data_IF_479343626360
#
_entry.id   IF_479343626360
#
_cell.length_a   1.000
_cell.length_b   1.000
_cell.length_c   1.000
_cell.angle_alpha   90.00
_cell.angle_beta   90.00
_cell.angle_gamma   90.00
#
_symmetry.space_group_name_H-M   'P 1'
#
loop_
_entity.id
_entity.type
_entity.pdbx_description
1 polymer ?
#
# COMPACT_ATOMS: atom_id res chain seq x y z
N UNK A 1 -17.92 -36.28 -22.96
CA UNK A 1 -17.35 -35.53 -21.88
C UNK A 1 -16.74 -36.37 -20.59
N UNK A 2 -15.42 -36.44 -20.59
CA UNK A 2 -14.92 -37.03 -19.20
C UNK A 2 -15.65 -36.82 -18.15
N UNK A 3 -14.72 -37.40 -16.86
CA UNK A 3 -15.37 -37.08 -15.82
C UNK A 3 -14.51 -35.94 -15.24
N UNK A 4 -13.28 -35.86 -15.66
CA UNK A 4 -12.37 -34.25 -15.32
C UNK A 4 -13.71 -33.26 -16.51
N UNK A 5 -14.51 -33.19 -16.97
CA UNK A 5 -14.86 -32.08 -17.52
C UNK A 5 -15.72 -31.26 -16.49
N UNK A 6 -16.69 -32.51 -15.85
CA UNK A 6 -18.03 -31.95 -15.48
C UNK A 6 -17.66 -31.26 -13.90
N UNK A 7 -16.39 -31.73 -13.45
CA UNK A 7 -15.88 -31.29 -12.01
C UNK A 7 -15.45 -30.25 -12.68
N UNK A 8 -14.78 -29.73 -13.61
CA UNK A 8 -14.81 -28.33 -13.95
C UNK A 8 -15.86 -27.36 -14.36
N UNK A 9 -16.90 -27.26 -14.56
CA UNK A 9 -18.04 -26.88 -14.63
C UNK A 9 -18.64 -27.05 -13.49
N UNK A 10 -18.19 -28.23 -12.65
CA UNK A 10 -19.45 -27.88 -11.08
C UNK A 10 -18.87 -26.92 -10.18
N UNK A 11 -17.49 -26.77 -10.53
CA UNK A 11 -16.38 -25.56 -9.18
C UNK A 11 -16.36 -23.84 -10.35
N UNK A 12 -16.83 -24.02 -11.24
CA UNK A 12 -17.02 -22.75 -12.01
C UNK A 12 -15.34 -22.31 -12.36
N UNK A 13 -15.05 -23.33 -12.65
CA UNK A 13 -13.70 -22.92 -13.17
C UNK A 13 -13.49 -23.18 -14.50
N UNK A 14 -14.72 -22.95 -15.46
CA UNK A 14 -14.63 -22.74 -16.36
C UNK A 14 -14.49 -20.56 -16.63
N UNK A 15 -13.44 -20.57 -16.40
CA UNK A 15 -12.89 -18.83 -16.37
C UNK A 15 -12.87 -19.25 -18.23
N UNK A 16 -13.56 -17.93 -18.15
CA UNK A 16 -13.06 -17.44 -19.73
C UNK A 16 -11.60 -17.43 -19.82
N UNK A 17 -11.16 -18.14 -21.01
CA UNK A 17 -9.75 -17.82 -21.40
C UNK A 17 -9.08 -16.79 -21.31
N UNK A 18 -7.79 -16.15 -20.54
CA UNK A 18 -7.69 -15.22 -20.21
C UNK A 18 -7.76 -14.06 -21.11
N UNK A 19 -8.36 -13.08 -21.56
CA UNK A 19 -8.16 -12.08 -23.00
C UNK A 19 -6.98 -12.16 -23.41
N UNK A 20 -6.40 -12.89 -24.69
CA UNK A 20 -5.29 -12.48 -24.84
C UNK A 20 -4.83 -11.06 -25.37
N UNK A 21 -3.53 -10.65 -25.43
CA UNK A 21 -3.18 -9.25 -25.13
C UNK A 21 -3.64 -8.52 -26.84
N UNK A 22 -3.67 -9.64 -27.42
CA UNK A 22 -4.28 -9.39 -29.10
C UNK A 22 -5.53 -9.14 -29.00
N UNK A 23 -6.25 -9.92 -28.19
CA UNK A 23 -7.69 -9.28 -28.01
C UNK A 23 -8.32 -8.19 -27.05
N UNK A 24 -7.15 -8.01 -26.00
CA UNK A 24 -7.64 -7.30 -25.47
C UNK A 24 -6.94 -5.38 -26.11
N UNK A 25 -5.88 -5.36 -27.15
CA UNK A 25 -5.58 -4.25 -28.23
C UNK A 25 -6.64 -3.91 -28.86
N UNK A 26 -7.42 -4.99 -29.65
CA UNK A 26 -7.98 -5.13 -30.70
C UNK A 26 -9.18 -3.89 -29.77
N UNK A 27 -9.77 -4.01 -28.73
CA UNK A 27 -10.91 -3.45 -28.34
C UNK A 27 -10.51 -1.99 -27.83
N UNK A 28 -9.01 -1.60 -27.74
CA UNK A 28 -8.27 -0.45 -27.30
C UNK A 28 -8.58 1.21 -28.86
N UNK A 29 -8.73 2.17 -28.42
CA UNK A 29 -8.57 2.71 -29.26
C UNK A 29 -6.82 2.77 -29.74
N UNK A 30 -7.43 3.72 -30.64
CA UNK A 30 -5.81 3.53 -32.44
C UNK A 30 -4.56 4.02 -31.60
N UNK A 31 -4.43 4.67 -30.68
CA UNK A 31 -3.10 5.46 -30.16
C UNK A 31 -2.84 4.87 -29.31
N UNK A 32 -3.45 4.75 -28.23
CA UNK A 32 -3.24 3.51 -27.16
C UNK A 32 -2.50 2.10 -27.80
N UNK A 33 -3.47 1.70 -28.21
CA UNK A 33 -3.15 0.38 -29.12
C UNK A 33 -1.81 0.47 -30.01
N UNK A 34 -1.40 1.50 -30.78
CA UNK A 34 -0.48 1.49 -31.32
C UNK A 34 0.84 1.87 -30.03
N UNK A 35 0.75 2.31 -29.26
CA UNK A 35 1.76 2.87 -28.47
C UNK A 35 1.88 0.92 -27.51
N UNK A 36 0.96 0.78 -27.38
CA UNK A 36 1.34 -0.73 -26.41
C UNK A 36 1.74 -1.68 -27.52
N UNK A 37 1.59 -1.83 -28.67
CA UNK A 37 2.25 -2.39 -29.72
C UNK A 37 3.59 -1.90 -29.50
N UNK A 38 4.20 -1.24 -29.52
CA UNK A 38 5.91 -0.20 -29.85
C UNK A 38 6.34 -0.55 -27.97
N UNK A 39 5.38 -0.82 -27.33
CA UNK A 39 6.46 -1.07 -25.85
C UNK A 39 6.24 -2.86 -25.70
N UNK A 40 5.26 -3.68 -26.42
CA UNK A 40 5.27 -5.16 -27.04
C UNK A 40 6.98 -5.51 -27.81
N UNK A 41 6.98 -4.72 -28.65
CA UNK A 41 7.92 -4.86 -29.48
C UNK A 41 8.90 -4.92 -28.88
N UNK A 42 9.37 -3.89 -28.22
CA UNK A 42 10.66 -3.10 -27.13
C UNK A 42 11.11 -4.00 -26.13
N UNK A 43 9.59 -4.54 -25.25
CA UNK A 43 9.85 -5.07 -23.41
C UNK A 43 9.37 -6.47 -23.85
N UNK A 44 9.10 -7.12 -24.98
CA UNK A 44 8.13 -7.97 -24.66
C UNK A 44 6.46 -7.97 -24.07
N UNK A 45 5.92 -9.42 -24.10
CA UNK A 45 4.85 -9.17 -23.27
C UNK A 45 4.53 -8.91 -22.09
N UNK A 46 3.61 -7.84 -21.66
CA UNK A 46 3.18 -7.69 -20.36
C UNK A 46 2.88 -8.73 -19.56
N UNK A 47 3.58 -8.35 -18.05
CA UNK A 47 3.20 -9.46 -17.02
C UNK A 47 1.75 -9.26 -16.28
N UNK A 48 1.26 -8.49 -16.63
CA UNK A 48 -0.25 -7.72 -16.54
C UNK A 48 -1.19 -6.71 -17.32
N UNK A 49 -2.29 -7.94 -17.87
CA UNK A 49 -2.71 -6.92 -18.87
C UNK A 49 -4.41 -7.11 -18.50
N UNK A 50 -4.27 -6.37 -18.65
CA UNK A 50 -5.98 -6.09 -18.32
C UNK A 50 -7.16 -4.91 -19.53
N UNK A 51 -8.27 -5.12 -19.65
CA UNK A 51 -9.09 -4.31 -20.79
C UNK A 51 -8.85 -3.05 -20.20
N UNK A 52 -8.26 -2.13 -19.36
CA UNK A 52 -7.85 -1.02 -19.22
C UNK A 52 -6.31 -0.48 -19.57
N UNK A 53 -5.51 -1.63 -18.74
CA UNK A 53 -4.12 -1.33 -18.66
C UNK A 53 -3.44 -2.57 -19.61
N UNK A 54 -1.95 -2.07 -19.59
CA UNK A 54 -0.96 -2.94 -19.70
C UNK A 54 0.31 -2.85 -18.86
N UNK A 55 1.20 -3.72 -18.18
CA UNK A 55 2.13 -3.37 -17.01
C UNK A 55 3.05 -4.26 -17.41
N UNK A 56 4.41 -3.89 -17.41
CA UNK A 56 5.55 -4.29 -17.54
C UNK A 56 6.09 -3.79 -15.84
N UNK A 57 6.60 -4.80 -15.47
CA UNK A 57 7.01 -4.76 -14.05
C UNK A 57 8.67 -4.87 -13.94
N UNK A 58 9.22 -3.71 -13.64
CA UNK A 58 11.53 -4.13 -13.86
C UNK A 58 11.88 -4.20 -15.06
N UNK A 59 11.19 -3.69 -16.35
CA UNK A 59 12.20 -3.77 -17.47
C UNK A 59 13.16 -2.71 -17.31
N UNK A 60 14.37 -3.39 -17.39
CA UNK A 60 15.67 -2.53 -18.01
C UNK A 60 15.90 -1.94 -16.44
N UNK A 61 16.08 -0.38 -17.20
CA UNK A 61 16.17 0.64 -15.75
C UNK A 61 15.03 1.43 -15.37
N UNK A 62 13.77 1.25 -15.85
CA UNK A 62 12.42 1.27 -15.46
C UNK A 62 11.79 0.14 -14.27
N UNK A 63 11.17 0.77 -12.91
CA UNK A 63 10.43 0.19 -12.21
C UNK A 63 9.23 -0.13 -12.72
N UNK A 64 8.85 0.23 -13.50
CA UNK A 64 7.14 -0.44 -14.11
C UNK A 64 6.96 0.49 -15.47
N UNK A 65 6.39 0.33 -16.62
CA UNK A 65 6.22 0.76 -17.90
C UNK A 65 4.60 0.41 -18.17
N UNK A 66 3.82 2.03 -17.91
CA UNK A 66 2.35 1.39 -18.07
C UNK A 66 1.97 1.94 -18.93
N UNK A 67 0.51 1.23 -20.07
CA UNK A 67 0.15 1.74 -21.17
C UNK A 67 -1.19 1.47 -20.89
N UNK A 68 -2.09 2.39 -20.85
CA UNK A 68 -3.52 2.69 -20.41
C UNK A 68 -4.24 2.84 -21.86
N UNK A 69 -5.48 2.69 -21.73
CA UNK A 69 -6.54 2.53 -22.72
C UNK A 69 -6.73 3.74 -22.79
N UNK A 70 -7.08 4.82 -21.73
CA UNK A 70 -7.58 5.69 -21.04
C UNK A 70 -6.61 6.94 -22.12
N UNK A 71 -7.00 8.19 -22.55
CA UNK A 71 -6.03 8.57 -23.12
C UNK A 71 -6.05 10.28 -22.30
N UNK A 72 -5.09 11.18 -22.19
CA UNK A 72 -5.75 12.40 -21.16
C UNK A 72 -4.78 13.76 -22.27
N UNK A 73 -5.87 14.61 -22.50
CA UNK A 73 -5.37 15.30 -23.03
C UNK A 73 -3.84 16.29 -22.24
N UNK A 74 -2.29 16.75 -23.26
CA UNK A 74 -1.44 17.44 -22.88
C UNK A 74 -1.23 18.50 -23.66
N UNK A 75 -0.82 19.80 -23.08
CA UNK A 75 -0.39 20.59 -24.64
C UNK A 75 1.01 21.29 -24.26
N UNK A 76 1.80 20.76 -23.66
CA UNK A 76 3.09 20.89 -23.78
C UNK A 76 3.94 19.67 -23.92
N UNK A 77 5.03 20.27 -25.45
CA UNK A 77 5.08 21.35 -25.64
C UNK A 77 4.51 21.79 -26.40
N UNK A 78 3.47 20.83 -26.82
CA UNK A 78 2.74 21.43 -28.00
C UNK A 78 1.51 20.35 -27.75
N UNK A 79 0.13 20.34 -28.09
CA UNK A 79 -0.97 19.43 -28.23
C UNK A 79 -0.30 17.68 -28.90
N UNK A 80 -0.78 17.21 -27.27
CA UNK A 80 -0.98 15.41 -28.13
C UNK A 80 -1.51 14.99 -26.44
N UNK A 81 -1.66 13.75 -26.40
CA UNK A 81 -2.29 12.61 -25.69
C UNK A 81 -1.25 11.65 -24.81
N UNK A 82 -1.95 11.96 -23.14
CA UNK A 82 -0.95 10.89 -22.58
C UNK A 82 -1.26 9.57 -22.26
N UNK A 83 -0.96 8.48 -22.20
CA UNK A 83 -1.14 6.85 -23.08
C UNK A 83 0.09 6.16 -22.13
N UNK A 84 1.39 6.18 -21.89
CA UNK A 84 2.57 5.38 -21.99
C UNK A 84 3.25 6.14 -20.75
N UNK A 85 3.26 5.36 -19.55
CA UNK A 85 4.01 6.07 -18.28
C UNK A 85 4.96 5.00 -18.02
N UNK A 86 6.73 5.52 -17.73
CA UNK A 86 7.27 5.35 -17.28
C UNK A 86 8.00 5.45 -15.55
N UNK A 87 7.89 4.63 -14.77
CA UNK A 87 8.43 4.42 -13.38
C UNK A 87 9.94 4.26 -13.27
N UNK A 88 10.64 5.42 -12.40
CA UNK A 88 12.08 5.20 -12.20
C UNK A 88 11.99 5.44 -10.50
N UNK A 89 12.23 4.22 -10.00
CA UNK A 89 13.14 4.73 -8.67
C UNK A 89 14.15 5.70 -8.67
N UNK A 90 13.70 7.04 -7.89
CA UNK A 90 14.16 8.35 -7.79
C UNK A 90 13.33 9.05 -6.42
N UNK A 91 14.65 9.52 -5.61
CA UNK A 91 14.47 10.30 -4.30
C UNK A 91 14.26 12.19 -4.83
N UNK A 92 13.41 12.20 -5.03
CA UNK A 92 13.00 14.00 -4.99
C UNK A 92 13.44 14.68 -3.76
N UNK A 93 14.35 15.54 -3.87
CA UNK A 93 14.66 16.25 -2.63
C UNK A 93 13.53 17.14 -2.14
N UNK A 94 13.14 17.33 -1.37
CA UNK A 94 11.97 18.24 -0.58
C UNK A 94 12.17 19.73 -1.36
N UNK A 95 12.83 20.27 -1.28
CA UNK A 95 13.02 21.66 -1.62
C UNK A 95 13.16 21.89 -3.14
N UNK A 96 13.07 20.55 -3.60
CA UNK A 96 12.73 20.95 -5.44
C UNK A 96 11.59 20.42 -6.10
N UNK A 97 10.60 20.17 -4.60
CA UNK A 97 9.33 19.42 -5.23
C UNK A 97 8.04 20.79 -6.26
N UNK A 98 8.43 21.82 -5.66
CA UNK A 98 7.51 22.86 -6.17
C UNK A 98 8.46 23.25 -7.68
N UNK A 99 9.73 22.98 -7.78
CA UNK A 99 10.05 23.53 -9.16
C UNK A 99 9.92 22.43 -9.83
N UNK A 100 9.84 20.81 -9.74
CA UNK A 100 9.52 19.86 -10.48
C UNK A 100 7.91 19.94 -11.07
N UNK A 101 6.98 20.31 -10.14
CA UNK A 101 5.89 20.52 -10.29
C UNK A 101 5.61 21.88 -11.37
N UNK A 102 6.41 22.95 -11.42
CA UNK A 102 6.32 23.93 -12.61
C UNK A 102 6.81 23.28 -13.78
N UNK A 103 7.71 22.38 -13.33
CA UNK A 103 8.11 21.91 -14.82
C UNK A 103 7.35 21.13 -15.64
N UNK A 104 6.17 20.47 -14.99
CA UNK A 104 5.74 19.37 -16.31
C UNK A 104 4.56 18.67 -15.40
N UNK A 105 3.05 19.01 -15.84
CA UNK A 105 1.75 18.36 -15.66
C UNK A 105 1.71 16.98 -15.45
N UNK A 106 2.45 16.22 -16.53
CA UNK A 106 2.51 14.78 -16.77
C UNK A 106 3.77 14.42 -16.28
N UNK A 107 4.46 14.71 -15.26
CA UNK A 107 5.98 14.67 -14.15
C UNK A 107 4.96 14.01 -13.32
N UNK A 108 4.87 13.30 -12.54
CA UNK A 108 4.40 12.77 -11.03
C UNK A 108 5.53 12.53 -9.67
N UNK A 109 5.37 12.44 -8.43
CA UNK A 109 6.67 11.95 -8.04
C UNK A 109 5.66 10.88 -6.53
N UNK A 110 6.26 10.37 -5.91
CA UNK A 110 5.81 9.60 -4.66
C UNK A 110 7.04 9.07 -3.61
N UNK A 111 6.87 9.97 -2.46
CA UNK A 111 7.93 9.90 -1.62
C UNK A 111 7.73 9.08 -0.83
N UNK A 112 6.97 8.25 -0.24
CA UNK A 112 6.90 7.60 0.59
C UNK A 112 7.84 5.87 -0.45
N UNK A 113 6.77 5.44 -1.37
CA UNK A 113 7.56 4.92 -2.71
C UNK A 113 8.70 5.22 -3.19
N UNK A 114 9.36 6.27 -3.25
CA UNK A 114 10.77 6.76 -3.29
C UNK A 114 10.61 6.37 -4.91
N UNK A 115 9.50 6.77 -5.92
CA UNK A 115 9.74 6.95 -7.07
C UNK A 115 9.43 8.20 -7.89
N UNK A 116 9.38 8.11 -9.27
CA UNK A 116 9.70 9.47 -10.22
C UNK A 116 9.16 8.79 -11.40
N UNK A 117 7.91 9.63 -12.31
CA UNK A 117 7.11 8.92 -12.87
C UNK A 117 6.84 9.87 -14.08
N UNK A 118 6.79 10.13 -15.97
CA UNK A 118 6.40 10.44 -16.43
C UNK A 118 5.46 10.12 -17.59
N UNK A 119 4.65 10.66 -17.59
CA UNK A 119 3.42 10.06 -18.89
C UNK A 119 3.35 11.50 -20.32
N UNK A 120 3.29 10.50 -21.70
CA UNK A 120 3.33 11.03 -22.44
C UNK A 120 2.86 9.74 -23.76
N UNK A 121 2.77 9.88 -24.89
CA UNK A 121 2.64 9.49 -26.04
C UNK A 121 3.40 8.04 -26.64
N UNK A 122 5.17 8.98 -26.17
CA UNK A 122 6.35 8.14 -26.93
C UNK A 122 7.18 8.05 -25.42
N UNK A 123 7.23 7.10 -25.41
CA UNK A 123 8.89 6.78 -24.50
C UNK A 123 9.78 7.64 -24.52
N UNK A 124 10.31 8.14 -25.83
CA UNK A 124 11.67 9.04 -25.54
C UNK A 124 11.05 10.22 -25.28
N UNK A 125 10.06 10.86 -25.29
CA UNK A 125 9.71 12.32 -24.43
C UNK A 125 9.43 11.92 -23.19
N UNK A 126 9.25 10.50 -22.75
CA UNK A 126 9.05 10.41 -21.15
C UNK A 126 10.56 10.60 -20.04
N UNK A 127 11.29 9.52 -21.31
CA UNK A 127 12.99 9.87 -21.18
C UNK A 127 13.73 11.26 -20.84
N UNK A 128 12.81 12.40 -21.78
CA UNK A 128 13.65 13.70 -21.62
C UNK A 128 13.16 14.42 -20.77
N UNK A 129 11.43 13.66 -20.18
CA UNK A 129 11.28 14.76 -18.99
C UNK A 129 11.74 14.37 -18.20
N UNK A 130 12.09 13.21 -17.69
CA UNK A 130 12.90 12.51 -16.67
C UNK A 130 14.12 12.79 -16.88
N UNK A 131 15.06 13.11 -17.82
CA UNK A 131 16.44 13.94 -17.61
C UNK A 131 16.60 15.10 -17.34
N UNK A 132 15.59 15.74 -17.95
CA UNK A 132 15.49 17.65 -17.41
C UNK A 132 15.41 17.36 -16.09
N UNK A 133 13.99 16.34 -15.58
CA UNK A 133 13.60 16.59 -14.28
C UNK A 133 14.99 16.03 -13.09
N UNK A 134 15.52 15.51 -13.38
CA UNK A 134 16.97 15.19 -12.57
C UNK A 134 17.09 16.22 -12.75
N UNK A 135 17.72 17.10 -13.81
CA UNK A 135 18.88 18.54 -13.71
C UNK A 135 18.17 19.76 -12.89
N UNK A 136 16.52 19.45 -12.83
CA UNK A 136 16.19 20.35 -11.44
C UNK A 136 16.25 20.08 -10.69
N UNK A 137 15.97 18.33 -10.27
CA UNK A 137 16.39 17.70 -8.97
C UNK A 137 18.12 18.16 -8.32
N UNK A 138 18.71 18.15 -9.62
CA UNK A 138 20.17 18.89 -8.66
C UNK A 138 20.69 19.80 -9.02
N UNK A 139 19.46 20.77 -9.18
CA UNK A 139 19.36 22.17 -9.12
C UNK A 139 20.45 22.73 -10.72
N UNK A 140 20.94 21.72 -11.17
CA UNK A 140 21.68 22.66 -12.45
C UNK A 140 20.55 22.77 -13.30
N UNK A 141 19.24 23.42 -13.17
CA UNK A 141 18.72 24.50 -14.02
C UNK A 141 17.47 24.21 -13.49
N UNK A 142 16.60 25.71 -14.08
CA UNK A 142 14.77 25.92 -13.09
C UNK A 142 14.24 25.13 -13.95
N UNK A 143 12.63 25.05 -13.44
CA UNK A 143 11.61 25.01 -14.59
C UNK A 143 11.78 25.34 -16.21
N UNK A 144 11.75 26.88 -15.78
CA UNK A 144 11.69 27.34 -17.24
C UNK A 144 12.69 27.43 -18.06
N UNK A 145 13.66 27.57 -17.67
CA UNK A 145 15.34 26.72 -18.26
C UNK A 145 14.66 25.54 -19.22
N UNK A 146 14.18 24.71 -18.00
CA UNK A 146 13.75 23.19 -18.56
C UNK A 146 12.81 22.43 -19.71
N UNK A 147 11.47 23.86 -19.03
CA UNK A 147 10.54 23.88 -20.32
C UNK A 147 10.93 24.51 -21.70
N UNK A 148 11.91 25.21 -21.67
CA UNK A 148 12.80 26.15 -22.75
C UNK A 148 13.37 24.47 -23.33
N UNK A 149 14.24 24.29 -22.89
CA UNK A 149 14.93 22.87 -23.27
C UNK A 149 14.11 21.68 -23.97
N UNK A 150 12.88 21.57 -23.49
CA UNK A 150 12.20 20.93 -23.86
C UNK A 150 11.76 20.57 -25.15
N UNK A 151 11.35 22.06 -25.26
CA UNK A 151 10.76 22.42 -26.71
C UNK A 151 12.08 22.05 -27.43
N UNK A 152 13.17 22.89 -27.26
CA UNK A 152 14.05 23.06 -28.32
C UNK A 152 14.45 21.48 -28.61
N UNK A 153 14.75 20.50 -28.13
CA UNK A 153 14.91 18.96 -27.33
C UNK A 153 13.75 18.51 -29.00
N UNK A 154 12.44 18.44 -28.36
CA UNK A 154 11.47 17.90 -29.06
C UNK A 154 11.66 18.40 -30.63
N UNK A 155 11.76 19.49 -30.82
CA UNK A 155 11.59 20.15 -32.05
C UNK A 155 13.14 19.48 -32.92
N UNK A 156 14.27 19.43 -32.61
CA UNK A 156 14.99 18.66 -32.83
C UNK A 156 14.62 16.73 -32.87
N UNK A 157 14.45 16.47 -32.31
CA UNK A 157 13.66 14.92 -32.77
C UNK A 157 13.03 14.54 -33.48
N UNK A 158 11.64 15.77 -33.84
CA UNK A 158 11.17 16.10 -34.73
C UNK A 158 11.96 16.17 -36.37
N UNK A 159 13.02 16.78 -36.49
CA UNK A 159 13.66 16.81 -37.45
C UNK A 159 14.26 15.72 -37.48
N UNK A 160 14.09 14.56 -36.84
CA UNK A 160 14.95 13.53 -37.07
C UNK A 160 16.62 13.21 -36.51
N UNK A 161 16.45 14.13 -35.51
CA UNK A 161 17.96 14.06 -34.39
C UNK A 161 18.17 12.87 -34.11
N UNK A 162 17.47 12.70 -33.22
CA UNK A 162 17.55 11.84 -32.03
C UNK A 162 17.89 12.61 -30.82
N UNK A 163 18.15 13.35 -30.13
CA UNK A 163 18.89 14.04 -29.10
C UNK A 163 19.10 13.44 -28.28
N UNK A 164 20.65 12.93 -27.17
CA UNK A 164 20.56 12.37 -26.25
C UNK A 164 19.80 12.00 -25.15
N UNK A 165 18.76 13.11 -24.87
CA UNK A 165 18.06 13.36 -23.95
C UNK A 165 16.61 12.79 -24.03
N UNK A 166 16.46 11.85 -24.85
CA UNK A 166 15.21 11.42 -25.73
C UNK A 166 15.42 9.76 -25.64
N UNK A 167 16.90 9.47 -25.28
CA UNK A 167 17.35 7.59 -25.60
C UNK A 167 17.33 7.33 -24.87
N UNK A 168 18.33 7.45 -24.01
CA UNK A 168 18.77 6.93 -22.92
C UNK A 168 18.74 8.34 -21.32
N UNK A 169 18.39 7.42 -20.30
CA UNK A 169 18.61 8.44 -18.70
C UNK A 169 20.03 8.80 -18.45
N UNK A 170 20.29 10.03 -18.44
CA UNK A 170 21.83 10.63 -18.35
C UNK A 170 21.91 10.24 -17.24
N UNK A 171 21.40 9.45 -16.26
CA UNK A 171 21.87 9.08 -14.61
C UNK A 171 21.44 8.25 -14.70
N UNK A 172 22.11 7.29 -13.71
CA UNK A 172 21.14 5.53 -13.19
C UNK A 172 20.17 5.98 -12.25
N UNK A 173 19.26 5.64 -12.34
CA UNK A 173 18.36 5.10 -11.23
C UNK A 173 19.13 4.50 -9.97
N UNK A 174 18.81 5.12 -8.54
CA UNK A 174 19.22 4.19 -7.77
C UNK A 174 18.51 2.86 -6.94
N UNK A 175 18.61 1.98 -6.54
CA UNK A 175 17.66 1.20 -5.93
C UNK A 175 16.37 1.59 -5.41
N UNK A 176 15.57 0.69 -5.38
CA UNK A 176 14.25 1.06 -4.90
C UNK A 176 14.36 1.12 -3.09
N UNK A 177 14.66 0.55 -2.67
CA UNK A 177 15.57 0.58 -1.02
C UNK A 177 16.41 1.76 -0.73
N UNK A 178 16.83 2.50 -1.50
CA UNK A 178 17.38 3.57 -1.79
C UNK A 178 16.68 4.91 -1.48
N UNK A 179 15.55 4.67 -2.27
CA UNK A 179 14.66 6.10 -2.68
C UNK A 179 13.41 5.88 -2.12
N UNK A 180 13.12 5.03 -1.30
CA UNK A 180 12.07 5.38 -0.37
C UNK A 180 12.43 6.13 0.90
N UNK A 181 11.45 7.17 0.77
CA UNK A 181 11.69 8.12 2.31
C UNK A 181 10.14 8.30 2.67
N UNK A 182 9.40 7.01 3.43
CA UNK A 182 8.63 7.02 4.15
C UNK A 182 8.16 8.01 5.37
N UNK A 183 6.86 8.64 6.13
CA UNK A 183 7.13 9.32 7.06
C UNK A 183 7.42 8.18 8.43
N UNK A 184 7.69 8.70 9.39
CA UNK A 184 8.03 8.80 10.59
C UNK A 184 6.37 8.57 11.59
N UNK A 185 6.33 7.64 12.03
CA UNK A 185 4.52 8.16 13.40
C UNK A 185 4.82 9.58 14.45
N UNK A 186 3.78 10.31 14.51
CA UNK A 186 3.90 11.32 14.62
C UNK A 186 2.78 11.27 16.34
N UNK A 187 1.99 10.13 16.24
CA UNK A 187 1.89 9.98 17.68
C UNK A 187 2.61 9.39 18.90
N UNK A 188 2.99 10.25 19.26
CA UNK A 188 3.35 9.75 20.80
C UNK A 188 3.36 8.36 21.31
N UNK A 189 4.48 7.63 21.04
CA UNK A 189 4.50 6.22 21.59
C UNK A 189 4.01 4.77 20.62
N UNK A 190 3.66 5.49 19.49
CA UNK A 190 3.28 4.76 18.11
C UNK A 190 3.75 3.69 17.77
N UNK A 191 3.72 2.49 17.11
CA UNK A 191 4.96 1.30 16.93
C UNK A 191 5.86 1.56 16.10
N UNK A 192 6.65 1.45 16.20
CA UNK A 192 7.88 1.57 14.86
C UNK A 192 8.41 0.06 14.50
N UNK A 193 8.51 0.30 12.96
CA UNK A 193 9.89 -1.04 12.92
C UNK A 193 10.84 -1.01 12.62
N UNK A 194 11.29 -2.30 12.97
CA UNK A 194 12.91 -2.38 13.88
C UNK A 194 13.87 -1.71 12.34
N UNK A 195 12.99 -1.95 11.09
CA UNK A 195 14.01 -1.68 9.73
C UNK A 195 13.47 -0.27 9.42
N UNK A 196 12.63 0.83 9.94
CA UNK A 196 12.17 1.56 9.74
C UNK A 196 13.17 3.14 9.85
N UNK A 197 13.01 4.39 9.54
CA UNK A 197 13.57 5.27 9.07
C UNK A 197 13.89 6.10 10.39
N UNK A 198 12.87 5.85 11.98
CA UNK A 198 12.66 6.35 13.09
C UNK A 198 13.96 4.76 13.81
N UNK A 199 14.65 5.15 14.31
CA UNK A 199 15.34 3.84 15.54
C UNK A 199 14.58 3.60 16.66
N UNK A 200 14.42 2.46 17.13
CA UNK A 200 13.17 1.82 18.31
C UNK A 200 14.53 2.18 19.90
N UNK A 201 14.09 3.25 20.52
CA UNK A 201 14.80 2.85 22.10
C UNK A 201 14.18 1.63 23.11
N UNK A 202 14.86 1.55 24.00
CA UNK A 202 14.49 0.59 25.15
C UNK A 202 14.84 -0.69 25.06
N UNK A 203 14.25 -1.47 25.94
CA UNK A 203 14.03 -2.92 25.51
C UNK A 203 13.68 -3.74 24.76
N UNK A 204 13.84 -4.02 23.85
CA UNK A 204 13.32 -4.84 22.38
C UNK A 204 11.88 -5.95 22.79
N UNK A 205 12.35 -6.84 23.81
CA UNK A 205 11.14 -7.47 24.19
C UNK A 205 10.39 -6.44 24.93
N UNK A 206 10.09 -6.28 25.97
CA UNK A 206 9.05 -5.18 26.44
C UNK A 206 8.22 -4.39 25.18
N UNK A 207 9.19 -3.75 24.44
CA UNK A 207 9.05 -3.22 22.80
C UNK A 207 7.71 -4.60 21.91
N UNK A 208 8.28 -5.38 21.74
CA UNK A 208 7.71 -6.27 21.08
C UNK A 208 5.87 -6.62 21.89
N UNK A 209 6.17 -6.55 23.38
CA UNK A 209 4.98 -7.13 24.03
C UNK A 209 4.03 -5.80 24.03
N UNK A 210 4.58 -4.52 24.31
CA UNK A 210 3.72 -3.10 23.78
C UNK A 210 3.02 -3.44 22.12
N UNK A 211 4.27 -3.79 21.37
CA UNK A 211 3.72 -3.85 20.16
C UNK A 211 2.44 -4.95 19.85
N UNK A 212 2.61 -5.79 20.33
CA UNK A 212 1.20 -6.86 20.34
C UNK A 212 0.03 -6.14 20.59
N UNK A 213 0.29 -5.82 22.48
CA UNK A 213 -0.89 -5.03 22.72
C UNK A 213 -1.86 -4.10 21.63
N UNK A 214 -0.69 -2.89 21.36
CA UNK A 214 -1.32 -2.19 20.28
C UNK A 214 -1.98 -2.71 18.91
N UNK A 215 -1.36 -3.65 18.53
CA UNK A 215 -2.03 -4.37 17.24
C UNK A 215 -3.67 -5.34 17.98
N UNK A 216 -3.90 -5.58 18.85
CA UNK A 216 -4.47 -6.61 18.95
C UNK A 216 -5.81 -5.36 19.32
N UNK A 217 -5.53 -4.64 20.27
CA UNK A 217 -6.57 -3.19 20.39
C UNK A 217 -7.02 -2.76 19.20
N UNK A 218 -6.18 -2.31 18.17
CA UNK A 218 -6.23 -1.83 16.88
C UNK A 218 -7.32 -2.45 16.28
N UNK A 219 -7.20 -3.81 16.27
CA UNK A 219 -7.76 -4.46 15.11
C UNK A 219 -9.64 -5.00 16.44
N UNK A 220 -9.52 -4.64 17.45
CA UNK A 220 -10.81 -4.87 18.27
C UNK A 220 -11.59 -3.57 17.76
N UNK A 221 -11.17 -2.75 17.56
CA UNK A 221 -11.80 -1.09 17.49
C UNK A 221 -11.69 -1.41 15.86
N UNK A 222 -11.32 -1.71 14.99
CA UNK A 222 -11.54 -1.64 13.49
C UNK A 222 -12.59 -3.04 13.20
N UNK A 223 -12.64 -3.67 13.98
CA UNK A 223 -13.44 -4.89 13.89
C UNK A 223 -14.99 -4.07 14.50
N UNK A 224 -14.91 -3.72 15.29
CA UNK A 224 -16.16 -3.20 15.84
C UNK A 224 -17.05 -1.62 14.89
N UNK A 225 -15.59 -0.97 14.49
CA UNK A 225 -15.96 -0.57 13.30
C UNK A 225 -16.91 -0.90 11.98
N UNK A 226 -15.91 -2.07 11.80
CA UNK A 226 -17.07 -2.92 10.64
C UNK A 226 -18.54 -3.14 11.31
N UNK A 227 -18.56 -3.42 12.50
CA UNK A 227 -19.83 -3.86 12.63
C UNK A 227 -21.13 -3.24 13.07
N UNK A 228 -20.24 -1.56 13.48
CA UNK A 228 -21.50 -0.15 13.06
C UNK A 228 -21.90 -0.39 11.77
N UNK A 229 -21.30 -0.58 10.48
CA UNK A 229 -21.99 -0.59 9.61
C UNK A 229 -23.12 -1.43 8.82
N UNK A 230 -23.35 -2.23 9.91
CA UNK A 230 -24.12 -3.63 9.95
C UNK A 230 -25.74 -3.31 10.36
N UNK A 231 -26.33 -4.48 10.03
CA UNK A 231 -27.43 -4.30 10.51
C UNK A 231 -27.99 -5.34 11.71
N UNK A 232 -27.26 -4.54 12.49
CA UNK A 232 -27.16 -5.53 14.01
C UNK A 232 -28.05 -5.22 15.34
N UNK A 233 -28.88 -6.40 15.85
CA UNK A 233 -29.54 -6.25 17.13
C UNK A 233 -29.19 -5.38 18.32
N UNK A 234 -29.85 -4.88 19.04
CA UNK A 234 -29.23 -3.97 20.12
C UNK A 234 -28.18 -4.43 20.90
N UNK A 235 -28.18 -5.85 21.40
CA UNK A 235 -27.17 -6.37 22.13
C UNK A 235 -25.82 -6.10 21.69
N UNK A 236 -26.00 -7.28 20.20
CA UNK A 236 -24.65 -7.00 19.86
C UNK A 236 -24.22 -5.48 19.58
N UNK A 237 -24.84 -4.62 18.90
CA UNK A 237 -24.05 -3.22 18.71
C UNK A 237 -23.87 -2.82 19.98
N UNK A 238 -24.51 -2.95 20.96
CA UNK A 238 -24.21 -2.23 22.34
C UNK A 238 -22.88 -3.29 22.76
N UNK A 239 -22.64 -4.15 22.37
CA UNK A 239 -21.22 -5.12 22.70
C UNK A 239 -20.24 -4.55 21.60
N UNK A 240 -20.41 -4.40 20.61
CA UNK A 240 -19.48 -3.73 19.80
C UNK A 240 -19.18 -2.17 20.12
N UNK A 241 -20.34 -1.40 20.39
CA UNK A 241 -19.64 0.14 20.83
C UNK A 241 -18.66 0.28 21.79
N UNK A 242 -18.83 -0.82 22.79
CA UNK A 242 -18.15 -1.31 24.35
C UNK A 242 -16.50 -1.44 24.02
N UNK A 243 -16.19 -2.50 22.90
CA UNK A 243 -15.45 -2.78 22.07
C UNK A 243 -14.84 -2.02 21.88
N UNK A 244 -15.25 -1.05 20.88
CA UNK A 244 -14.83 0.27 20.47
C UNK A 244 -14.06 1.34 21.01
N UNK A 245 -14.92 1.51 22.23
CA UNK A 245 -14.49 2.62 22.97
C UNK A 245 -13.28 1.91 24.28
N UNK A 246 -13.41 0.50 24.62
CA UNK A 246 -12.75 -0.11 25.52
C UNK A 246 -11.28 -0.25 24.87
N UNK A 247 -11.15 -0.56 23.72
CA UNK A 247 -9.83 -1.10 23.15
C UNK A 247 -8.85 0.37 22.78
N UNK A 248 -10.21 1.28 21.68
CA UNK A 248 -9.37 2.91 21.44
C UNK A 248 -8.82 3.22 22.85
N UNK A 249 -9.49 2.96 23.71
CA UNK A 249 -9.44 4.03 25.42
C UNK A 249 -7.72 2.85 25.73
N UNK A 250 -7.20 1.52 25.77
CA UNK A 250 -6.59 1.14 26.14
C UNK A 250 -5.26 1.38 24.76
N UNK A 251 -5.66 1.13 23.67
CA UNK A 251 -4.54 1.44 23.08
C UNK A 251 -3.75 2.97 23.53
N UNK A 252 -4.66 3.86 23.27
CA UNK A 252 -3.94 5.36 23.69
C UNK A 252 -2.99 5.41 25.37
N UNK A 253 -3.62 4.36 26.39
CA UNK A 253 -2.52 3.60 27.49
C UNK A 253 -1.86 3.12 27.01
N UNK A 254 -1.16 1.93 26.35
CA UNK A 254 -0.17 1.55 25.72
C UNK A 254 0.50 2.22 25.26
N UNK A 255 0.07 3.02 24.21
CA UNK A 255 0.75 4.66 23.37
C UNK A 255 1.52 5.44 24.32
N UNK A 256 0.88 5.55 25.58
CA UNK A 256 1.57 6.57 26.62
C UNK A 256 2.24 5.69 27.68
N UNK A 257 2.13 4.78 27.87
CA UNK A 257 3.42 3.73 28.66
C UNK A 257 4.16 3.78 28.12
N UNK A 258 4.83 3.54 26.57
CA UNK A 258 5.71 3.10 26.04
C UNK A 258 6.52 4.33 26.03
N UNK A 259 6.06 5.43 25.59
CA UNK A 259 6.56 6.84 25.50
C UNK A 259 7.11 7.14 26.84
N UNK A 260 6.38 7.24 27.87
CA UNK A 260 6.79 7.65 29.28
C UNK A 260 8.04 6.18 30.19
N UNK A 261 7.83 5.43 29.47
CA UNK A 261 9.02 4.44 29.62
C UNK A 261 10.41 4.54 28.89
N UNK A 262 9.92 5.13 27.63
CA UNK A 262 11.12 5.49 26.62
C UNK A 262 11.08 3.97 26.10
N UNK A 263 10.26 3.38 26.04
CA UNK A 263 10.42 1.84 25.38
C UNK A 263 9.47 1.84 24.40
N UNK A 264 10.01 1.79 22.95
CA UNK A 264 9.31 2.15 21.51
C UNK A 264 8.42 0.80 21.55
N UNK A 265 7.16 0.70 21.48
CA UNK A 265 6.50 -0.53 20.85
C UNK A 265 6.92 -0.88 19.59
N UNK A 266 7.27 -2.11 18.94
CA UNK A 266 7.61 -2.81 17.76
C UNK A 266 6.70 -3.44 16.87
N UNK A 267 6.77 -2.72 15.47
CA UNK A 267 5.87 -3.45 14.67
C UNK A 267 6.91 -4.50 13.96
N UNK A 268 6.75 -5.49 14.74
CA UNK A 268 7.68 -6.53 14.29
C UNK A 268 7.04 -7.68 13.09
N UNK A 269 7.74 -8.75 12.63
CA UNK A 269 7.09 -9.08 11.66
C UNK A 269 5.86 -10.50 11.80
N UNK A 270 6.15 -10.91 13.21
CA UNK A 270 5.27 -11.67 13.55
C UNK A 270 4.11 -10.52 14.06
N UNK A 271 3.95 -9.54 14.26
CA UNK A 271 3.33 -8.54 14.80
C UNK A 271 2.62 -8.36 13.18
N UNK A 272 3.14 -7.77 12.47
CA UNK A 272 2.84 -7.63 11.08
C UNK A 272 1.94 -8.77 10.41
N UNK A 273 2.21 -10.28 10.74
CA UNK A 273 2.00 -11.55 10.24
C UNK A 273 0.40 -11.69 11.12
N UNK A 274 -0.07 -11.47 11.96
CA UNK A 274 -1.16 -11.02 13.10
C UNK A 274 -1.91 -10.12 12.28
N UNK A 275 -1.68 -8.87 11.99
CA UNK A 275 -2.18 -8.22 11.34
C UNK A 275 -3.35 -8.44 9.89
N UNK A 276 -1.87 -9.16 9.38
CA UNK A 276 -2.51 -9.92 7.74
C UNK A 276 -3.44 -10.86 8.03
N UNK A 277 -3.42 -11.53 8.65
CA UNK A 277 -4.47 -12.71 9.20
C UNK A 277 -5.55 -12.25 9.24
N UNK A 278 -5.70 -11.47 10.39
CA UNK A 278 -6.77 -11.00 10.70
C UNK A 278 -7.51 -10.02 10.12
N UNK A 279 -7.03 -8.82 9.07
CA UNK A 279 -7.51 -7.72 7.94
C UNK A 279 -8.45 -9.29 6.82
N UNK A 280 -7.85 -10.20 6.77
CA UNK A 280 -8.55 -11.82 5.88
C UNK A 280 -9.57 -12.09 6.35
N UNK A 281 -9.76 -11.96 8.07
CA UNK A 281 -10.94 -12.33 8.56
C UNK A 281 -11.81 -11.32 8.54
N UNK A 282 -11.54 -10.07 8.83
CA UNK A 282 -12.55 -9.24 8.38
C UNK A 282 -12.94 -8.88 7.09
N UNK A 283 -11.95 -9.20 6.43
CA UNK A 283 -12.64 -8.97 4.68
C UNK A 283 -13.68 -10.11 4.40
N UNK A 284 -13.65 -11.12 5.16
CA UNK A 284 -14.89 -12.09 5.29
C UNK A 284 -15.47 -11.98 6.10
N UNK A 285 -15.60 -11.32 7.28
CA UNK A 285 -16.95 -10.81 7.63
C UNK A 285 -17.51 -9.77 7.09
N UNK A 286 -16.72 -8.91 6.50
CA UNK A 286 -17.58 -7.92 5.78
C UNK A 286 -18.23 -8.17 4.79
N UNK A 287 -18.31 -9.47 4.24
CA UNK A 287 -19.98 -9.73 3.13
C UNK A 287 -20.69 -10.12 3.86
N UNK A 288 -20.81 -10.41 4.98
CA UNK A 288 -22.09 -10.83 5.63
C UNK A 288 -22.85 -9.42 6.14
N UNK A 289 -24.28 -9.99 6.04
CA UNK A 289 -25.08 -8.70 6.72
C UNK A 289 -26.08 -9.40 7.75
N UNK A 290 -26.75 -8.84 8.60
CA UNK A 290 -27.95 -9.23 9.58
C UNK A 290 -27.27 -10.38 10.35
N UNK A 291 -28.44 -10.94 10.31
CA UNK A 291 -28.21 -12.56 11.32
C UNK A 291 -26.44 -13.13 11.34
N UNK A 292 -26.27 -13.03 9.89
CA UNK A 292 -25.43 -14.02 9.42
C UNK A 292 -24.13 -13.31 9.83
N UNK A 293 -23.98 -11.94 9.93
CA UNK A 293 -22.60 -10.98 10.22
C UNK A 293 -22.92 -11.22 11.86
N UNK A 294 -23.59 -11.24 12.32
CA UNK A 294 -23.92 -11.65 13.92
C UNK A 294 -23.20 -12.71 14.52
N UNK A 295 -23.72 -13.91 13.90
CA UNK A 295 -23.27 -14.81 14.59
C UNK A 295 -21.92 -14.85 14.02
N UNK A 296 -21.18 -14.35 13.43
CA UNK A 296 -20.13 -14.57 12.52
C UNK A 296 -18.59 -13.27 13.55
N UNK A 297 -19.42 -12.48 13.82
CA UNK A 297 -18.52 -11.43 14.55
C UNK A 297 -18.52 -11.81 16.15
N UNK A 298 -19.87 -12.60 16.16
CA UNK A 298 -19.57 -13.07 18.16
C UNK A 298 -18.23 -14.18 18.21
N UNK A 299 -18.90 -15.20 16.99
CA UNK A 299 -18.31 -16.15 16.81
C UNK A 299 -16.68 -15.61 16.69
N UNK A 300 -16.14 -14.86 16.15
CA UNK A 300 -14.98 -14.32 16.16
C UNK A 300 -14.11 -13.59 17.09
N UNK A 301 -15.05 -12.66 18.02
CA UNK A 301 -14.91 -12.36 18.94
C UNK A 301 -14.41 -13.64 20.12
N UNK A 302 -15.03 -14.61 20.38
CA UNK A 302 -14.43 -15.94 20.61
C UNK A 302 -13.61 -16.06 20.78
N UNK A 303 -13.56 -16.88 18.97
CA UNK A 303 -11.81 -17.18 18.83
C UNK A 303 -10.94 -15.89 18.87
N UNK A 304 -11.00 -14.75 18.56
CA UNK A 304 -9.89 -14.06 18.91
C UNK A 304 -9.18 -14.05 20.11
N UNK A 305 -10.43 -13.05 21.08
CA UNK A 305 -10.08 -13.27 22.41
C UNK A 305 -9.26 -14.59 23.11
N UNK A 306 -9.87 -15.68 22.91
CA UNK A 306 -9.42 -16.76 23.61
C UNK A 306 -7.67 -17.58 22.44
N UNK A 307 -7.83 -16.53 21.28
CA UNK A 307 -6.10 -16.81 20.51
C UNK A 307 -5.30 -15.67 21.31
N UNK A 308 -5.65 -14.63 21.73
CA UNK A 308 -5.41 -13.57 22.70
C UNK A 308 -4.33 -13.71 23.69
N UNK A 309 -5.68 -14.60 24.94
CA UNK A 309 -5.26 -15.12 26.25
C UNK A 309 -4.29 -15.41 26.25
N UNK A 310 -4.61 -16.72 24.98
CA UNK A 310 -3.03 -17.64 25.29
C UNK A 310 -1.55 -17.32 24.86
N UNK A 311 -2.11 -16.28 23.84
CA UNK A 311 -0.84 -15.84 23.76
C UNK A 311 0.16 -14.98 25.05
N UNK A 312 -1.22 -13.94 25.65
CA UNK A 312 -0.66 -12.85 26.92
C UNK A 312 -0.40 -14.02 27.76
N UNK A 313 -0.60 -15.33 27.83
CA UNK A 313 -0.50 -15.97 29.35
C UNK A 313 0.95 -17.17 28.79
N UNK A 314 1.32 -17.01 27.73
CA UNK A 314 2.35 -17.35 27.47
C UNK A 314 3.48 -17.16 26.99
N UNK A 315 3.59 -16.54 25.36
CA UNK A 315 4.42 -15.98 25.09
C UNK A 315 4.68 -14.87 25.47
N UNK A 316 4.11 -14.00 25.32
CA UNK A 316 3.84 -12.11 26.28
C UNK A 316 4.56 -12.21 27.48
N UNK A 317 3.65 -12.99 28.17
CA UNK A 317 4.13 -12.68 29.85
C UNK A 317 5.69 -13.22 30.16
N UNK A 318 6.17 -13.87 29.31
CA UNK A 318 7.52 -14.96 29.31
C UNK A 318 8.48 -13.61 29.02
N UNK A 319 8.21 -12.46 27.80
CA UNK A 319 8.91 -12.26 27.05
C UNK A 319 8.80 -10.45 28.30
N UNK A 320 7.67 -10.29 28.92
CA UNK A 320 7.83 -8.44 29.50
C UNK A 320 8.43 -9.05 30.82
N UNK A 321 9.72 -7.59 31.01
CA UNK A 321 10.79 -7.99 31.28
C UNK A 321 10.84 -6.63 32.52
N UNK A 322 10.19 -5.36 31.88
CA UNK A 322 9.34 -4.46 32.58
C UNK A 322 8.25 -4.29 33.68
N UNK A 323 8.33 -3.66 35.06
CA UNK A 323 7.46 -4.21 35.89
C UNK A 323 6.09 -2.72 35.81
N UNK A 324 6.06 -2.06 34.71
CA UNK A 324 5.10 -1.55 34.63
C UNK A 324 4.04 -1.98 33.33
N UNK A 325 4.95 -2.79 32.27
CA UNK A 325 4.60 -3.37 31.40
C UNK A 325 3.66 -4.59 31.54
N UNK A 326 4.80 -5.40 32.44
CA UNK A 326 4.16 -6.83 33.14
C UNK A 326 2.79 -6.34 33.61
N UNK A 327 2.75 -5.13 34.95
CA UNK A 327 1.00 -4.69 35.19
C UNK A 327 0.27 -4.38 34.52
N UNK A 328 0.69 -3.44 33.08
CA UNK A 328 -0.11 -3.28 32.02
C UNK A 328 -1.08 -4.64 31.12
N UNK A 329 0.41 -5.42 30.94
CA UNK A 329 -0.15 -6.96 30.46
C UNK A 329 -0.96 -7.67 31.23
N UNK A 330 -0.90 -7.88 32.27
CA UNK A 330 -2.04 -8.33 33.57
C UNK A 330 -3.37 -7.73 33.47
N UNK A 331 -3.72 -6.83 33.28
CA UNK A 331 -5.03 -5.55 33.11
C UNK A 331 -5.25 -5.92 31.99
N UNK A 332 -4.58 -5.81 30.50
CA UNK A 332 -5.00 -6.59 29.50
C UNK A 332 -5.33 -7.43 29.71
N UNK A 333 -4.92 -8.59 30.16
CA UNK A 333 -5.60 -9.88 30.07
C UNK A 333 -6.93 -10.37 30.78
N UNK A 334 -6.95 -9.55 31.83
CA UNK A 334 -8.14 -9.33 32.50
C UNK A 334 -9.33 -8.83 31.61
N UNK A 335 -9.01 -7.80 31.07
CA UNK A 335 -10.17 -7.45 30.39
C UNK A 335 -10.75 -8.16 28.97
N UNK A 336 -9.78 -8.61 28.92
CA UNK A 336 -10.19 -9.85 27.41
C UNK A 336 -10.97 -10.77 27.91
N UNK A 337 -10.32 -11.27 29.08
CA UNK A 337 -11.49 -12.15 29.21
C UNK A 337 -12.66 -11.76 30.02
N UNK A 338 -13.15 -10.85 29.74
CA UNK A 338 -14.54 -9.93 30.03
C UNK A 338 -15.03 -9.68 29.40
N UNK A 339 -14.03 -9.79 28.01
CA UNK A 339 -15.15 -9.06 26.64
C UNK A 339 -15.17 -10.60 26.32
N UNK A 340 -14.61 -11.70 26.16
CA UNK A 340 -14.52 -13.48 25.89
C UNK A 340 -15.80 -13.81 26.45
N UNK A 341 -16.22 -13.46 27.90
CA UNK A 341 -17.35 -14.06 28.60
C UNK A 341 -18.40 -13.10 28.55
N UNK A 342 -18.92 -11.83 27.54
CA UNK A 342 -19.53 -11.07 27.28
C UNK A 342 -19.43 -11.88 25.50
N UNK A 343 -18.92 -12.42 24.90
CA UNK A 343 -19.28 -12.54 23.63
C UNK A 343 -19.46 -14.09 23.83
N UNK A 344 -19.15 -14.62 24.95
CA UNK A 344 -19.92 -16.20 24.60
C UNK A 344 -21.25 -15.61 25.34
N UNK A 345 -21.45 -15.07 26.44
CA UNK A 345 -22.95 -14.82 26.72
C UNK A 345 -24.18 -14.79 25.87
N UNK A 346 -23.83 -13.52 24.81
CA UNK A 346 -24.23 -13.81 23.32
C UNK A 346 -24.30 -14.44 22.64
N UNK A 347 -23.62 -15.48 22.30
CA UNK A 347 -23.60 -16.70 21.57
C UNK A 347 -24.25 -17.78 21.84
N UNK A 348 -24.74 -17.49 23.44
CA UNK A 348 -25.87 -18.14 24.02
C UNK A 348 -27.04 -18.14 23.80
N UNK A 349 -27.43 -16.64 23.82
CA UNK A 349 -28.76 -16.04 23.83
C UNK A 349 -29.52 -16.40 22.65
#
# INVERSE_FOLDING_TARGET
>A
MSVTDRISHALGLDQQDPETVDSILQAWPERPRLGASVMIAAYGLPQEASREQLIWRNPGKYRQITVTRAEHHHDFPKPHMDFIEHTISYRVPPERAIELSNYDGSLTFDRTRGEMRARCDLEGHNILTLNLANDIATGKMTADEARKAFSDIVTGDIEGRYPDYTTDLRFQPEREEQTRFPDVPTIGGSPLRPDGLAQPHGNAADGEVLGWLAAADELEAVSAIVAHAKKLGAATRDFAQKLHEAHGAHLVQTLALGKRLGITPLETPRIDTFRRLNAGRLADLAKLDGQAFERAFVAGKIQGHGELLVLIDGDLAARAGDAEVKRHLASTRAHVAEHLGRAKSLAGA
#
